data_IF_552018496177
#
_entry.id   IF_552018496177
#
_cell.length_a   1.000
_cell.length_b   1.000
_cell.length_c   1.000
_cell.angle_alpha   90.00
_cell.angle_beta   90.00
_cell.angle_gamma   90.00
#
_symmetry.space_group_name_H-M   'P 1'
#
loop_
_entity.id
_entity.type
_entity.pdbx_description
1 polymer ?
#
# COMPACT_ATOMS: atom_id res chain seq x y z
N UNK A 1 -13.08 -35.06 -20.09
CA UNK A 1 -13.42 -33.41 -18.81
C UNK A 1 -14.61 -33.00 -19.59
N UNK A 2 -15.67 -33.00 -18.88
CA UNK A 2 -17.39 -32.35 -19.51
C UNK A 2 -16.82 -30.54 -20.16
N UNK A 3 -17.54 -30.36 -20.89
CA UNK A 3 -17.16 -28.90 -20.97
C UNK A 3 -18.26 -28.09 -19.89
N UNK A 4 -18.96 -28.21 -19.20
CA UNK A 4 -19.09 -28.09 -18.44
C UNK A 4 -18.56 -27.75 -16.82
N UNK A 5 -17.90 -28.80 -17.01
CA UNK A 5 -16.35 -28.67 -15.59
C UNK A 5 -15.21 -27.72 -16.01
N UNK A 6 -15.01 -27.62 -17.70
CA UNK A 6 -13.95 -26.65 -17.63
C UNK A 6 -14.38 -25.08 -17.73
N UNK A 7 -15.64 -24.94 -18.45
CA UNK A 7 -16.35 -23.43 -18.09
C UNK A 7 -16.51 -23.16 -16.48
N UNK A 8 -16.60 -24.44 -15.75
CA UNK A 8 -16.64 -23.78 -13.77
C UNK A 8 -15.68 -23.50 -13.45
N UNK A 9 -13.91 -24.06 -13.95
CA UNK A 9 -12.91 -23.60 -13.57
C UNK A 9 -12.48 -22.43 -14.11
N UNK A 10 -12.82 -22.48 -15.40
CA UNK A 10 -12.49 -20.85 -15.84
C UNK A 10 -12.97 -19.70 -15.17
N UNK A 11 -14.23 -19.79 -14.91
CA UNK A 11 -15.10 -18.66 -14.06
C UNK A 11 -14.77 -18.56 -13.02
N UNK A 12 -14.22 -19.67 -11.90
CA UNK A 12 -13.93 -19.70 -11.02
C UNK A 12 -11.75 -18.63 -10.92
N UNK A 13 -11.29 -19.19 -12.12
CA UNK A 13 -9.95 -18.76 -12.20
C UNK A 13 -10.19 -17.35 -12.56
N UNK A 14 -11.14 -16.64 -13.06
CA UNK A 14 -11.52 -15.34 -13.92
C UNK A 14 -11.84 -14.62 -12.51
N UNK A 15 -12.93 -14.75 -11.75
CA UNK A 15 -13.41 -14.96 -10.09
C UNK A 15 -12.19 -14.31 -9.07
N UNK A 16 -11.38 -15.50 -9.01
CA UNK A 16 -10.49 -15.04 -7.97
C UNK A 16 -9.20 -14.35 -8.85
N UNK A 17 -8.63 -13.79 -9.98
CA UNK A 17 -7.81 -12.75 -10.90
C UNK A 17 -8.69 -11.75 -10.46
N UNK A 18 -9.66 -11.02 -10.70
CA UNK A 18 -10.75 -9.93 -10.56
C UNK A 18 -10.69 -9.72 -9.08
N UNK A 19 -10.71 -10.38 -8.09
CA UNK A 19 -10.86 -10.28 -6.45
C UNK A 19 -9.21 -10.09 -6.17
N UNK A 20 -8.06 -10.53 -6.76
CA UNK A 20 -6.72 -10.21 -6.37
C UNK A 20 -6.26 -8.63 -7.03
N UNK A 21 -6.83 -8.70 -8.38
CA UNK A 21 -6.82 -7.31 -8.36
C UNK A 21 -7.38 -5.85 -7.57
N UNK A 22 -8.60 -6.67 -7.44
CA UNK A 22 -9.30 -5.41 -6.65
C UNK A 22 -8.77 -5.18 -5.56
N UNK A 23 -8.22 -6.35 -4.23
CA UNK A 23 -7.71 -6.15 -3.28
C UNK A 23 -5.87 -5.70 -3.67
N UNK A 24 -5.45 -5.38 -4.29
CA UNK A 24 -4.32 -4.80 -4.91
C UNK A 24 -5.14 -3.65 -4.77
N UNK A 25 -5.65 -2.82 -5.92
CA UNK A 25 -6.16 -1.58 -5.56
C UNK A 25 -6.59 -1.22 -4.09
N UNK A 26 -7.10 -2.43 -3.62
CA UNK A 26 -7.67 -1.36 -2.38
C UNK A 26 -6.36 -1.09 -1.56
N UNK A 27 -5.21 -2.12 -1.25
CA UNK A 27 -4.14 -1.82 -0.76
C UNK A 27 -3.23 -0.47 -1.07
N UNK A 28 -3.24 -0.31 -2.54
CA UNK A 28 -2.54 0.81 -2.91
C UNK A 28 -3.24 2.56 -2.30
N UNK A 29 -4.71 1.89 -2.15
CA UNK A 29 -5.55 3.45 -2.14
C UNK A 29 -4.92 3.39 -0.32
N UNK A 30 -4.95 2.65 0.50
CA UNK A 30 -4.77 2.58 1.67
C UNK A 30 -3.21 2.99 1.85
N UNK A 31 -2.39 2.99 0.98
CA UNK A 31 -1.24 3.44 1.52
C UNK A 31 -1.24 5.06 0.93
N UNK A 32 -2.29 5.52 0.77
CA UNK A 32 -2.05 7.12 0.49
C UNK A 32 -2.58 8.17 2.01
N UNK A 33 -1.85 8.58 2.11
CA UNK A 33 -1.35 9.63 3.63
C UNK A 33 -1.62 10.84 3.61
N UNK A 34 -2.81 11.29 4.24
CA UNK A 34 -2.51 12.80 4.58
C UNK A 34 -1.85 13.31 5.46
N UNK A 35 -0.66 14.29 5.16
CA UNK A 35 0.18 14.37 6.23
C UNK A 35 0.08 16.16 6.42
N UNK A 36 -0.06 17.10 7.30
CA UNK A 36 -0.03 18.50 6.87
C UNK A 36 -0.83 18.92 5.51
N UNK A 37 -1.92 18.67 5.28
CA UNK A 37 -2.93 19.01 4.05
C UNK A 37 -2.11 18.66 2.61
N UNK A 38 -0.77 18.15 2.72
CA UNK A 38 -0.24 17.40 1.67
C UNK A 38 -0.62 15.91 1.45
N UNK A 39 -0.42 15.19 0.26
CA UNK A 39 -0.55 14.02 -0.07
C UNK A 39 0.67 12.91 -0.69
N UNK A 40 1.14 12.14 0.78
CA UNK A 40 2.17 11.57 0.67
C UNK A 40 1.65 9.45 0.28
N UNK A 41 2.33 8.71 -0.18
CA UNK A 41 2.21 7.41 -0.21
C UNK A 41 3.24 7.01 0.94
N UNK A 42 2.51 5.98 1.45
CA UNK A 42 3.41 5.48 2.57
C UNK A 42 4.17 4.06 1.69
N UNK A 43 4.70 4.07 0.36
CA UNK A 43 5.65 2.90 -0.07
C UNK A 43 7.12 2.63 0.47
N UNK A 44 7.79 1.99 0.16
CA UNK A 44 8.97 1.81 0.55
C UNK A 44 10.30 2.70 0.19
N UNK A 45 9.81 3.51 -1.14
CA UNK A 45 10.89 4.89 -1.24
C UNK A 45 10.35 6.00 -0.47
N UNK A 46 9.06 6.25 -0.27
CA UNK A 46 9.28 7.70 0.38
C UNK A 46 9.37 7.15 2.27
N UNK A 47 8.99 5.76 2.65
CA UNK A 47 9.46 5.91 4.40
C UNK A 47 10.84 5.51 3.98
N UNK A 48 11.67 5.22 3.57
CA UNK A 48 12.96 5.19 3.57
C UNK A 48 13.91 6.91 3.02
N UNK A 49 13.51 7.37 2.17
CA UNK A 49 13.58 8.80 2.16
C UNK A 49 13.40 9.45 3.68
N UNK A 50 12.12 9.40 4.16
CA UNK A 50 12.27 10.03 5.39
C UNK A 50 12.83 9.19 6.40
N UNK A 51 13.02 8.38 5.96
CA UNK A 51 14.17 7.62 7.79
C UNK A 51 15.74 7.87 7.28
N UNK A 52 15.92 8.00 6.32
CA UNK A 52 17.33 8.16 5.75
C UNK A 52 17.22 9.69 6.30
N UNK A 53 16.77 10.49 5.79
CA UNK A 53 16.82 11.71 6.33
C UNK A 53 16.91 12.61 7.85
N UNK A 54 15.71 11.35 8.24
CA UNK A 54 15.71 11.58 10.08
C UNK A 54 17.13 11.06 10.61
N UNK A 55 17.83 10.49 10.15
CA UNK A 55 18.84 9.22 10.89
C UNK A 55 20.18 10.09 10.80
N UNK A 56 20.05 11.49 9.87
CA UNK A 56 21.15 12.22 9.20
C UNK A 56 21.03 13.29 10.47
N UNK A 57 20.08 13.50 10.93
CA UNK A 57 19.44 14.37 12.16
C UNK A 57 19.36 15.85 10.81
N UNK A 58 18.91 16.07 9.97
CA UNK A 58 18.18 16.90 9.18
C UNK A 58 16.97 17.24 10.08
N UNK A 59 16.61 18.48 10.79
CA UNK A 59 15.17 19.02 10.66
C UNK A 59 15.51 20.21 10.53
N UNK A 60 14.77 20.94 9.84
CA UNK A 60 13.41 20.20 9.06
C UNK A 60 13.83 19.14 8.54
N UNK A 61 13.15 18.58 7.35
CA UNK A 61 13.43 17.88 6.09
C UNK A 61 12.28 18.35 5.29
N UNK A 62 12.95 18.43 3.86
CA UNK A 62 12.25 18.74 2.77
C UNK A 62 11.70 18.04 1.27
N UNK A 63 10.89 17.16 1.18
CA UNK A 63 10.57 16.26 0.70
C UNK A 63 8.74 16.62 -0.26
N UNK A 64 9.51 16.01 -1.81
CA UNK A 64 7.87 16.34 -2.35
C UNK A 64 6.70 15.50 -1.76
N UNK A 65 5.42 15.94 -2.09
CA UNK A 65 4.53 15.41 -2.39
C UNK A 65 4.15 14.50 -3.47
N UNK A 66 2.74 13.51 -3.40
CA UNK A 66 2.66 13.19 -4.73
C UNK A 66 2.38 13.78 -5.73
N UNK A 67 2.36 15.26 -5.65
CA UNK A 67 1.76 16.54 -6.94
C UNK A 67 2.87 17.20 -7.22
N UNK A 68 4.06 16.43 -6.25
CA UNK A 68 5.60 17.35 -7.09
C UNK A 68 5.69 18.58 -6.05
N UNK A 69 4.72 19.01 -5.20
CA UNK A 69 4.84 20.39 -3.86
C UNK A 69 5.89 20.09 -3.06
N UNK A 70 6.78 21.33 -3.09
CA UNK A 70 7.75 20.49 -1.63
C UNK A 70 7.24 21.32 -0.26
N UNK A 71 7.47 20.42 0.75
CA UNK A 71 6.30 20.27 1.87
C UNK A 71 7.21 20.19 2.69
N UNK A 72 7.58 21.28 3.53
CA UNK A 72 8.40 21.15 5.31
C UNK A 72 7.91 20.02 5.79
N UNK A 73 8.78 18.84 6.78
CA UNK A 73 8.23 18.27 7.55
C UNK A 73 9.62 18.43 8.63
N UNK A 74 8.56 19.27 9.70
CA UNK A 74 9.30 19.53 11.05
C UNK A 74 9.72 18.62 11.92
N UNK A 75 8.89 17.68 12.09
CA UNK A 75 9.05 16.41 13.07
C UNK A 75 8.75 15.21 11.77
N UNK A 76 10.32 15.14 11.59
CA UNK A 76 10.62 13.76 10.79
C UNK A 76 10.02 12.45 11.15
N UNK A 77 10.44 12.32 12.74
CA UNK A 77 10.22 11.15 13.18
C UNK A 77 8.31 10.47 13.45
N UNK A 78 7.82 11.41 13.58
CA UNK A 78 6.41 11.25 13.64
C UNK A 78 6.12 11.05 12.39
N UNK A 79 6.48 11.70 11.10
CA UNK A 79 5.81 11.50 10.00
C UNK A 79 6.33 10.24 9.12
N UNK A 80 7.69 9.80 9.93
CA UNK A 80 8.31 8.54 9.52
C UNK A 80 6.80 7.21 9.88
N UNK A 81 6.52 7.19 11.86
CA UNK A 81 5.44 6.40 11.97
C UNK A 81 4.56 6.08 11.22
N UNK A 82 3.81 7.33 10.71
CA UNK A 82 2.63 7.44 10.14
C UNK A 82 2.38 7.05 8.92
N UNK A 83 3.88 7.00 8.06
CA UNK A 83 4.09 6.17 7.12
C UNK A 83 4.24 4.96 7.14
N UNK A 84 4.91 4.51 7.99
CA UNK A 84 4.87 2.78 8.95
C UNK A 84 3.82 2.52 9.21
N UNK A 85 2.95 2.87 9.97
CA UNK A 85 1.67 2.53 10.43
C UNK A 85 0.72 2.11 9.44
N UNK A 86 0.96 2.87 8.68
CA UNK A 86 -0.15 2.98 7.42
C UNK A 86 0.43 1.67 6.19
N UNK A 87 1.62 1.94 6.11
CA UNK A 87 2.21 0.98 5.08
C UNK A 87 1.69 -0.96 6.18
N UNK A 88 2.14 -0.90 7.15
CA UNK A 88 1.78 -2.14 7.64
C UNK A 88 0.44 -2.28 7.66
N UNK A 89 -0.46 -1.40 8.31
CA UNK A 89 -1.87 -1.32 8.39
C UNK A 89 -2.65 -1.91 6.63
N UNK A 90 -1.89 -1.36 5.30
CA UNK A 90 -2.67 -1.61 4.44
C UNK A 90 -2.03 -2.81 3.77
N UNK A 91 -0.59 -3.18 3.72
CA UNK A 91 0.05 -4.87 3.74
C UNK A 91 -0.44 -5.88 4.37
N UNK A 92 -0.96 -5.43 5.43
CA UNK A 92 -1.79 -6.15 6.60
C UNK A 92 -2.61 -7.47 6.04
N UNK A 93 -3.79 -5.68 5.86
CA UNK A 93 -4.91 -6.46 5.48
C UNK A 93 -5.34 -6.61 4.18
N UNK A 94 -4.33 -6.63 2.92
CA UNK A 94 -4.31 -7.16 1.86
C UNK A 94 -3.40 -8.67 2.00
N UNK A 95 -2.84 -8.83 2.89
CA UNK A 95 -2.25 -10.01 3.10
C UNK A 95 -3.37 -11.01 3.69
N UNK A 96 -3.72 -10.44 4.64
CA UNK A 96 -5.21 -11.47 5.06
C UNK A 96 -6.38 -12.00 4.04
N UNK A 97 -6.53 -10.52 2.70
CA UNK A 97 -8.01 -10.62 1.72
C UNK A 97 -6.92 -12.10 0.98
N UNK A 98 -5.38 -11.92 0.38
CA UNK A 98 -4.97 -13.18 -0.21
C UNK A 98 -4.79 -14.66 0.27
N UNK A 99 -5.28 -14.73 1.62
CA UNK A 99 -5.38 -15.88 2.29
C UNK A 99 -6.80 -16.16 2.13
N UNK A 100 -7.40 -15.60 2.33
CA UNK A 100 -8.85 -16.07 1.61
C UNK A 100 -9.24 -16.06 0.29
N UNK A 101 -8.76 -15.79 -0.58
CA UNK A 101 -8.42 -16.06 -1.78
C UNK A 101 -7.74 -17.53 -2.10
N UNK A 102 -7.05 -18.18 -1.23
CA UNK A 102 -6.06 -18.96 -1.73
C UNK A 102 -7.06 -20.44 -1.23
N UNK A 103 -7.58 -19.82 -0.36
CA UNK A 103 -8.38 -20.81 0.54
C UNK A 103 -9.77 -20.74 0.01
N UNK A 104 -10.28 -20.50 -1.65
CA UNK A 104 -10.93 -20.62 -2.51
C UNK A 104 -10.59 -21.73 -3.79
N UNK A 105 -9.75 -22.17 -3.85
CA UNK A 105 -9.36 -22.81 -4.57
C UNK A 105 -8.97 -24.72 -4.14
N UNK A 106 -8.98 -24.25 -2.79
CA UNK A 106 -9.29 -25.70 -2.28
C UNK A 106 -10.27 -26.33 -1.85
#
# INVERSE_FOLDING_TARGET
MDIGSLKKESDLSFDVAVAKRNALEKAHSRLVVVYNEHIFRADAETINLVKTLSDIGTSPIYILDTNNNPVEISDSKEFLQVLIDRNQEAISSYHQMSKTFANRND
#
